data_IF_110429322873
#
_entry.id   IF_110429322873
#
_cell.length_a   1.000
_cell.length_b   1.000
_cell.length_c   1.000
_cell.angle_alpha   90.00
_cell.angle_beta   90.00
_cell.angle_gamma   90.00
#
_symmetry.space_group_name_H-M   'P 1'
#
loop_
_entity.id
_entity.type
_entity.pdbx_description
1 polymer ?
#
# COMPACT_ATOMS: atom_id res chain seq x y z
N UNK A 1 -3.31 19.77 17.69
CA UNK A 1 -2.74 18.46 18.23
C UNK A 1 -3.01 16.98 17.71
N UNK A 2 -4.10 16.81 16.47
CA UNK A 2 -3.82 15.62 15.85
C UNK A 2 -3.01 15.30 14.77
N UNK A 3 -2.20 16.33 14.22
CA UNK A 3 -1.40 15.89 12.93
C UNK A 3 -0.23 15.47 13.62
N UNK A 4 0.52 15.01 14.23
CA UNK A 4 1.48 14.31 14.36
C UNK A 4 1.27 12.57 15.38
N UNK A 5 -0.30 12.33 15.30
CA UNK A 5 -0.12 10.83 15.64
C UNK A 5 0.51 10.30 14.82
N UNK A 6 1.67 9.06 15.09
CA UNK A 6 1.91 8.21 14.16
C UNK A 6 1.00 7.11 14.47
N UNK A 7 0.04 6.91 13.39
CA UNK A 7 -0.92 6.17 12.69
C UNK A 7 0.05 4.78 11.84
N UNK A 8 0.99 4.36 12.63
CA UNK A 8 1.97 2.76 12.05
C UNK A 8 0.93 1.78 12.17
N UNK A 9 1.17 0.75 11.01
CA UNK A 9 0.51 -0.29 11.00
C UNK A 9 1.03 -1.43 12.08
N UNK A 10 0.52 -2.16 12.50
CA UNK A 10 0.70 -3.07 13.68
C UNK A 10 2.00 -4.34 13.28
N UNK A 11 2.63 -4.61 14.76
CA UNK A 11 3.96 -5.48 14.00
C UNK A 11 3.75 -6.53 13.39
N UNK A 12 2.72 -7.35 13.94
CA UNK A 12 1.72 -8.71 13.07
C UNK A 12 1.69 -8.25 11.31
N UNK A 13 0.88 -7.00 10.96
CA UNK A 13 0.39 -6.61 9.82
C UNK A 13 1.99 -6.51 8.92
N UNK A 14 3.06 -5.80 9.74
CA UNK A 14 4.24 -5.69 9.11
C UNK A 14 4.54 -7.24 8.47
N UNK A 15 4.97 -8.08 9.56
CA UNK A 15 5.05 -9.56 9.37
C UNK A 15 4.58 -9.90 8.41
N UNK A 16 3.05 -9.86 7.92
CA UNK A 16 2.21 -10.63 7.20
C UNK A 16 2.54 -10.03 6.13
N UNK A 17 2.89 -8.46 5.75
CA UNK A 17 3.68 -7.82 4.39
C UNK A 17 4.76 -8.27 4.16
N UNK A 18 5.62 -8.81 4.64
CA UNK A 18 6.76 -9.14 4.89
C UNK A 18 6.88 -10.67 4.12
N UNK A 19 6.12 -11.79 4.90
CA UNK A 19 5.58 -12.85 4.23
C UNK A 19 5.04 -12.99 2.86
N UNK A 20 3.94 -12.24 2.86
CA UNK A 20 3.12 -12.13 1.27
C UNK A 20 4.60 -11.85 0.34
N UNK A 21 5.36 -10.67 0.09
CA UNK A 21 6.24 -9.96 -0.48
C UNK A 21 7.54 -11.43 -1.16
N UNK A 22 7.74 -11.70 0.36
CA UNK A 22 8.82 -12.70 0.12
C UNK A 22 8.33 -14.48 -0.86
N UNK A 23 6.82 -14.73 -0.46
CA UNK A 23 6.17 -15.63 -0.72
C UNK A 23 6.23 -15.32 -2.49
N UNK A 24 6.03 -14.43 -2.94
CA UNK A 24 5.43 -14.45 -4.24
C UNK A 24 6.63 -13.22 -5.13
N UNK A 25 7.83 -13.00 -4.51
CA UNK A 25 8.92 -12.85 -5.27
C UNK A 25 8.96 -11.39 -5.76
N UNK A 26 7.95 -10.72 -5.01
CA UNK A 26 7.85 -9.18 -5.60
C UNK A 26 9.04 -8.18 -5.69
N UNK A 27 9.01 -7.51 -7.02
CA UNK A 27 9.77 -7.19 -7.36
C UNK A 27 9.49 -5.39 -7.31
N UNK A 28 8.30 -5.32 -7.73
CA UNK A 28 7.40 -3.57 -7.89
C UNK A 28 6.17 -3.79 -7.08
N UNK A 29 6.57 -2.95 -6.04
CA UNK A 29 6.08 -2.00 -5.19
C UNK A 29 5.36 -1.17 -5.05
N UNK A 30 3.88 -1.01 -5.09
CA UNK A 30 3.50 0.42 -4.90
C UNK A 30 2.84 0.47 -3.57
N UNK A 31 2.90 1.63 -2.73
CA UNK A 31 2.56 1.84 -1.36
C UNK A 31 1.79 3.12 -1.49
N UNK A 32 0.52 3.49 -1.07
CA UNK A 32 -0.15 4.73 -0.69
C UNK A 32 -0.30 4.95 0.60
N UNK A 33 0.78 5.97 1.13
CA UNK A 33 0.51 6.86 3.04
C UNK A 33 2.19 5.51 3.09
N UNK A 34 2.99 6.55 2.72
CA UNK A 34 3.85 6.45 3.49
C UNK A 34 4.47 6.73 5.17
N UNK A 35 3.30 7.55 5.44
CA UNK A 35 3.91 8.21 6.84
C UNK A 35 5.06 8.48 7.33
N UNK A 36 5.72 8.17 8.23
CA UNK A 36 7.32 7.87 8.44
C UNK A 36 7.61 6.42 8.48
N UNK A 37 7.43 5.94 7.51
CA UNK A 37 7.99 5.08 6.22
C UNK A 37 8.07 3.54 7.44
N UNK A 38 7.50 3.53 8.30
CA UNK A 38 7.61 2.34 9.02
C UNK A 38 7.07 0.94 8.36
N UNK A 39 6.03 1.07 7.69
CA UNK A 39 5.75 0.39 6.78
C UNK A 39 6.10 -0.24 5.40
N UNK A 40 6.57 0.50 5.04
CA UNK A 40 7.63 0.88 3.58
C UNK A 40 9.06 0.17 4.41
N UNK A 41 10.31 0.24 5.18
CA UNK A 41 10.73 -0.33 5.71
C UNK A 41 10.72 -2.06 5.55
N UNK A 42 9.64 -2.13 6.68
CA UNK A 42 8.96 -4.11 6.56
C UNK A 42 9.07 -4.56 5.06
N UNK A 43 8.62 -3.39 4.10
CA UNK A 43 8.15 -4.10 2.30
C UNK A 43 9.79 -4.41 1.58
N UNK A 44 10.66 -3.01 2.13
CA UNK A 44 11.53 -2.61 1.73
C UNK A 44 12.62 -4.00 1.78
N UNK A 45 12.81 -4.43 2.95
CA UNK A 45 13.39 -5.81 3.68
C UNK A 45 13.22 -6.54 2.80
N UNK A 46 12.37 -7.25 2.74
CA UNK A 46 11.56 -8.54 2.48
C UNK A 46 11.56 -8.63 0.60
N UNK A 47 11.85 -7.11 -0.04
CA UNK A 47 11.95 -7.33 -1.53
C UNK A 47 13.63 -7.34 -1.67
N UNK A 48 14.32 -6.49 -1.04
CA UNK A 48 15.63 -6.30 -1.14
C UNK A 48 16.39 -7.20 -1.49
N UNK A 49 16.43 -8.91 -1.70
CA UNK A 49 17.03 -9.75 -1.92
C UNK A 49 17.03 -10.02 -3.07
N UNK A 50 15.80 -9.72 -4.03
CA UNK A 50 14.97 -9.85 -4.94
C UNK A 50 15.41 -8.72 -5.89
N UNK A 51 16.11 -7.84 -6.04
CA UNK A 51 16.58 -6.40 -6.39
C UNK A 51 15.78 -5.77 -6.61
N UNK A 52 14.30 -5.62 -5.79
CA UNK A 52 13.18 -5.08 -5.64
C UNK A 52 12.89 -3.93 -5.47
N UNK A 53 12.36 -2.69 -5.82
CA UNK A 53 12.04 -1.52 -6.25
C UNK A 53 10.13 -1.01 -5.48
N UNK A 54 10.49 -0.20 -4.50
CA UNK A 54 9.48 0.49 -3.52
C UNK A 54 9.10 2.35 -4.02
N UNK A 55 7.86 2.40 -4.79
CA UNK A 55 7.43 3.77 -5.18
C UNK A 55 6.08 3.61 -4.02
N UNK A 56 6.40 4.90 -2.98
CA UNK A 56 5.67 5.07 -2.01
C UNK A 56 5.08 6.61 -1.80
N UNK A 57 4.09 6.56 -1.65
CA UNK A 57 3.58 8.14 -1.96
C UNK A 57 3.02 8.89 -0.36
N UNK A 58 3.07 10.08 -0.63
CA UNK A 58 2.92 10.51 0.58
C UNK A 58 2.56 12.08 0.33
N UNK A 59 2.10 12.92 1.36
CA UNK A 59 1.29 14.58 0.71
C UNK A 59 2.09 15.28 2.10
N UNK A 60 2.33 14.98 3.07
CA UNK A 60 2.88 15.67 4.02
C UNK A 60 4.37 15.57 4.44
N UNK A 61 5.15 16.81 4.30
CA UNK A 61 6.24 17.22 3.96
C UNK A 61 7.15 16.70 5.59
N UNK A 62 6.95 17.12 6.36
CA UNK A 62 6.97 16.62 8.09
C UNK A 62 7.33 15.23 7.74
N UNK A 63 6.31 14.25 7.60
CA UNK A 63 5.96 12.80 7.48
C UNK A 63 7.35 12.46 6.20
N UNK A 64 7.17 13.03 5.02
CA UNK A 64 8.35 12.62 4.14
C UNK A 64 9.65 12.41 5.01
N UNK A 65 10.32 14.43 5.23
CA UNK A 65 11.42 14.17 5.69
C UNK A 65 11.88 13.05 7.35
N UNK A 66 10.67 12.79 7.57
CA UNK A 66 10.75 11.48 9.00
C UNK A 66 11.14 9.99 8.13
N UNK A 67 10.37 9.91 7.06
CA UNK A 67 10.61 8.48 6.61
C UNK A 67 11.51 8.91 5.41
N UNK A 68 12.36 9.69 4.90
CA UNK A 68 13.96 9.97 4.62
C UNK A 68 15.12 9.61 5.46
N UNK A 69 14.92 9.60 7.00
CA UNK A 69 15.73 10.06 7.88
C UNK A 69 15.67 8.34 7.86
N UNK A 70 14.53 7.73 7.85
CA UNK A 70 14.47 6.60 8.55
C UNK A 70 14.75 5.61 8.07
N UNK A 71 14.92 5.20 6.22
CA UNK A 71 14.91 4.33 5.19
C UNK A 71 16.92 4.86 4.81
N UNK A 72 17.22 6.04 5.67
CA UNK A 72 18.60 6.12 5.29
C UNK A 72 19.23 5.15 6.92
N UNK A 73 18.65 4.99 7.90
CA UNK A 73 18.87 5.01 9.07
C UNK A 73 18.77 3.24 8.72
N UNK A 74 17.81 2.84 8.35
CA UNK A 74 17.83 1.15 7.69
C UNK A 74 18.47 0.88 6.76
N UNK A 75 19.29 1.40 6.05
CA UNK A 75 20.40 1.18 5.01
C UNK A 75 19.47 1.00 3.45
N UNK A 76 18.19 0.77 3.49
CA UNK A 76 17.44 0.50 2.19
C UNK A 76 16.68 1.76 1.56
N UNK A 77 17.32 2.57 1.48
CA UNK A 77 16.73 4.16 0.82
C UNK A 77 17.28 4.02 -0.99
N UNK A 78 18.31 2.85 -1.18
CA UNK A 78 18.13 3.11 -2.70
C UNK A 78 17.33 1.78 -3.23
N UNK A 79 16.24 1.25 -2.30
CA UNK A 79 14.87 0.31 -2.89
C UNK A 79 13.82 0.96 -3.18
N UNK A 80 13.91 2.67 -2.16
CA UNK A 80 12.69 3.20 -1.70
C UNK A 80 12.78 4.43 -2.90
N UNK A 81 12.07 4.97 -3.42
CA UNK A 81 11.71 6.25 -4.24
C UNK A 81 9.99 6.81 -3.61
N UNK A 82 10.23 7.82 -2.76
CA UNK A 82 9.04 8.96 -2.40
C UNK A 82 8.72 9.47 -3.36
N UNK A 83 7.65 9.38 -4.12
CA UNK A 83 6.42 10.28 -4.56
C UNK A 83 5.75 11.29 -3.82
N UNK A 84 6.08 12.84 -3.82
CA UNK A 84 5.41 13.66 -2.82
C UNK A 84 4.15 14.37 -3.57
N UNK A 85 3.25 14.08 -3.17
CA UNK A 85 2.11 14.60 -3.56
C UNK A 85 0.38 14.15 -2.58
N UNK A 86 -0.44 14.13 -3.29
CA UNK A 86 -1.96 13.86 -2.76
C UNK A 86 -1.43 12.77 -3.64
N UNK A 87 -1.84 11.36 -2.94
CA UNK A 87 -2.34 10.34 -3.91
C UNK A 87 -2.88 9.96 -5.25
N UNK A 88 -4.36 10.93 -5.19
CA UNK A 88 -4.84 11.10 -6.17
C UNK A 88 -3.86 11.56 -7.38
N UNK A 89 -3.46 12.49 -7.28
CA UNK A 89 -2.78 13.20 -8.64
C UNK A 89 -1.26 12.04 -9.33
N UNK A 90 -0.78 12.19 -7.81
CA UNK A 90 0.63 10.70 -8.07
C UNK A 90 -0.15 9.64 -8.84
N UNK A 91 -1.34 9.16 -8.76
CA UNK A 91 -2.03 7.56 -9.11
C UNK A 91 -2.37 8.16 -10.33
N UNK A 92 -3.20 9.74 -10.95
CA UNK A 92 -3.55 10.04 -12.04
C UNK A 92 -1.84 9.85 -12.81
N UNK A 93 -1.26 10.53 -11.92
CA UNK A 93 0.08 10.53 -13.12
C UNK A 93 0.85 9.01 -13.49
N UNK A 94 0.90 8.51 -12.86
CA UNK A 94 1.32 6.78 -12.89
C UNK A 94 0.43 6.35 -14.08
N UNK A 95 -1.19 6.69 -13.88
CA UNK A 95 -1.97 5.76 -14.84
C UNK A 95 -1.86 6.42 -16.26
N UNK A 96 -0.98 7.38 -16.39
CA UNK A 96 -0.89 8.17 -17.97
C UNK A 96 0.24 7.94 -18.36
N UNK A 97 1.28 7.32 -18.03
CA UNK A 97 2.64 6.20 -18.29
C UNK A 97 2.36 5.20 -18.73
N UNK A 98 2.21 4.79 -20.08
CA UNK A 98 2.01 3.36 -20.48
C UNK A 98 2.72 2.76 -19.45
N UNK A 99 4.32 2.71 -19.60
CA UNK A 99 5.36 1.57 -18.67
C UNK A 99 4.94 1.05 -17.59
N UNK A 100 3.98 1.87 -16.76
CA UNK A 100 3.04 1.74 -15.18
C UNK A 100 2.01 0.43 -15.76
N UNK A 101 1.26 0.15 -16.69
CA UNK A 101 0.48 -0.60 -17.22
C UNK A 101 0.35 -1.70 -16.47
N UNK A 102 -0.08 -2.40 -15.21
CA UNK A 102 0.35 -3.66 -15.14
C UNK A 102 1.83 -3.78 -14.30
N UNK A 103 2.20 -3.17 -14.05
CA UNK A 103 3.63 -2.88 -13.42
C UNK A 103 3.98 -3.57 -12.21
N UNK A 104 3.20 -3.34 -10.74
CA UNK A 104 3.46 -3.37 -9.68
C UNK A 104 2.23 -5.07 -9.62
N UNK A 105 3.63 -5.79 -9.00
CA UNK A 105 2.83 -7.10 -8.75
C UNK A 105 2.87 -7.05 -6.72
N UNK A 106 2.82 -6.20 -6.34
CA UNK A 106 2.13 -5.64 -5.10
C UNK A 106 1.98 -4.17 -4.53
N UNK A 107 0.83 -3.80 -4.57
CA UNK A 107 0.08 -2.67 -3.92
C UNK A 107 -0.44 -2.32 -2.10
N UNK A 108 0.23 -2.01 -1.72
CA UNK A 108 -0.38 -1.68 -0.43
C UNK A 108 -1.12 -0.29 -0.06
N UNK A 109 -1.97 -0.02 0.50
CA UNK A 109 -3.17 0.92 0.68
C UNK A 109 -3.38 1.08 2.07
N UNK A 110 -2.49 2.18 2.88
CA UNK A 110 -3.08 2.65 3.94
C UNK A 110 -2.88 4.28 4.67
N UNK A 111 -4.10 4.89 3.20
CA UNK A 111 -4.08 6.06 3.50
C UNK A 111 -5.91 6.30 4.12
N UNK A 112 -6.06 7.42 3.93
CA UNK A 112 -7.68 7.96 4.07
C UNK A 112 -8.83 7.04 3.48
N UNK A 113 -9.72 6.88 4.61
CA UNK A 113 -10.68 5.56 3.79
C UNK A 113 -11.64 6.21 2.91
N UNK A 114 -11.79 7.61 2.94
CA UNK A 114 -13.12 8.29 2.37
C UNK A 114 -12.90 8.11 0.79
N UNK A 115 -12.05 8.03 0.36
CA UNK A 115 -11.15 8.03 -1.19
C UNK A 115 -10.78 6.34 -1.13
N UNK A 116 -10.85 5.38 -0.94
CA UNK A 116 -10.27 4.15 -0.86
C UNK A 116 -10.82 3.68 -1.80
N UNK A 117 -11.88 3.87 -2.27
CA UNK A 117 -13.13 3.13 -3.79
C UNK A 117 -11.85 3.74 -4.89
N UNK A 118 -11.84 5.17 -5.22
CA UNK A 118 -10.90 6.19 -6.21
C UNK A 118 -9.86 5.77 -6.21
N UNK A 119 -9.27 5.53 -4.90
CA UNK A 119 -7.44 5.11 -4.98
C UNK A 119 -7.22 3.46 -5.36
N UNK A 120 -8.42 2.67 -5.06
CA UNK A 120 -8.49 1.16 -5.46
C UNK A 120 -8.65 1.19 -7.14
N UNK A 121 -9.97 2.29 -7.64
CA UNK A 121 -10.00 2.27 -9.15
C UNK A 121 -9.03 3.14 -10.12
N UNK A 122 -8.07 3.54 -9.78
CA UNK A 122 -6.55 4.30 -9.79
C UNK A 122 -5.37 2.91 -9.91
N UNK A 123 -5.70 2.15 -8.22
CA UNK A 123 -4.21 1.52 -8.81
C UNK A 123 -4.63 -0.29 -10.00
N UNK A 124 -6.24 -0.50 -9.74
CA UNK A 124 -6.04 -1.79 -10.30
C UNK A 124 -5.40 -1.64 -11.78
N UNK A 125 -5.69 -0.06 -12.78
CA UNK A 125 -4.80 -0.24 -14.08
C UNK A 125 -3.58 -0.93 -14.12
N UNK A 126 -2.77 -0.27 -12.80
CA UNK A 126 -1.77 -0.19 -12.65
C UNK A 126 -0.45 -1.94 -12.26
N UNK A 127 -1.74 -2.66 -11.42
CA UNK A 127 -1.57 -4.09 -10.92
C UNK A 127 -1.45 -4.96 -11.89
N UNK A 128 -0.53 -6.04 -12.35
CA UNK A 128 -0.47 -7.09 -12.87
C UNK A 128 -1.28 -8.32 -12.79
N UNK A 129 -1.70 -8.97 -13.83
CA UNK A 129 -2.13 -10.20 -13.07
C UNK A 129 -1.76 -10.51 -12.12
N UNK A 130 -2.09 -11.86 -11.25
CA UNK A 130 -2.04 -12.12 -9.98
C UNK A 130 -1.15 -11.56 -9.35
N UNK A 131 -1.29 -9.99 -9.30
CA UNK A 131 -0.79 -9.14 -8.60
C UNK A 131 -1.53 -8.73 -7.34
N UNK A 132 -1.32 -8.55 -5.91
CA UNK A 132 -1.74 -7.95 -4.72
C UNK A 132 -1.90 -7.38 -4.77
N UNK A 133 -3.70 -6.80 -3.80
CA UNK A 133 -3.56 -5.58 -3.19
C UNK A 133 -3.99 -5.76 -1.65
N UNK A 134 -3.27 -5.13 -0.90
CA UNK A 134 -3.25 -4.87 0.94
C UNK A 134 -4.13 -3.68 1.04
N UNK A 135 -5.28 -3.90 1.67
CA UNK A 135 -5.75 -2.60 2.25
C UNK A 135 -6.08 -2.44 3.91
N UNK A 136 -5.09 -2.08 4.22
CA UNK A 136 -5.45 -2.04 5.90
C UNK A 136 -6.54 -1.06 6.66
N UNK A 137 -6.89 -1.48 7.58
CA UNK A 137 -7.50 -0.93 8.31
C UNK A 137 -9.12 -1.29 8.13
N UNK A 138 -9.59 -2.29 7.74
CA UNK A 138 -10.70 -2.95 7.45
C UNK A 138 -11.72 -3.01 8.58
N UNK A 139 -11.45 -2.94 10.02
CA UNK A 139 -11.85 -3.33 10.76
C UNK A 139 -12.04 -1.86 12.00
N UNK A 140 -11.02 -1.32 12.20
CA UNK A 140 -10.44 -0.53 12.91
C UNK A 140 -9.47 0.45 12.50
N UNK A 141 -10.17 1.79 13.23
CA UNK A 141 -10.96 2.08 13.94
C UNK A 141 -12.38 2.08 13.49
N UNK A 142 -13.21 1.63 14.68
CA UNK A 142 -14.33 1.33 14.39
C UNK A 142 -15.10 2.54 13.60
N UNK A 143 -14.33 3.33 13.59
CA UNK A 143 -15.64 4.63 12.95
C UNK A 143 -15.72 4.59 11.28
N UNK A 144 -14.56 4.32 11.05
CA UNK A 144 -14.31 4.12 9.48
C UNK A 144 -15.04 2.17 8.87
N UNK A 145 -15.30 1.30 9.69
CA UNK A 145 -15.86 0.09 9.70
C UNK A 145 -17.13 0.44 8.33
N UNK A 146 -18.25 1.00 8.52
CA UNK A 146 -19.38 1.21 7.53
C UNK A 146 -18.47 1.06 5.84
N UNK A 147 -17.57 2.22 5.75
CA UNK A 147 -16.91 2.75 4.56
C UNK A 147 -16.05 1.49 4.71
N UNK A 148 -15.14 0.62 5.17
CA UNK A 148 -14.32 -0.37 5.20
C UNK A 148 -15.11 -1.16 3.85
N UNK A 149 -16.46 -1.19 5.10
CA UNK A 149 -17.70 -2.55 4.73
C UNK A 149 -18.28 -2.49 3.20
N UNK A 150 -18.26 -0.94 3.01
CA UNK A 150 -18.55 -0.69 1.62
C UNK A 150 -17.86 -1.42 0.51
N UNK A 151 -16.51 -0.92 1.08
CA UNK A 151 -15.48 -1.28 0.05
C UNK A 151 -15.03 -3.13 -0.02
N UNK A 152 -15.16 -3.27 0.70
CA UNK A 152 -15.22 -5.20 0.81
C UNK A 152 -16.48 -5.55 -0.41
N UNK A 153 -17.45 -4.97 0.10
CA UNK A 153 -18.69 -5.39 -0.85
C UNK A 153 -18.11 -5.08 -2.02
N UNK A 154 -17.77 -3.66 -2.48
CA UNK A 154 -17.27 -3.50 -3.89
C UNK A 154 -16.38 -4.59 -4.49
N UNK A 155 -15.08 -4.40 -3.81
CA UNK A 155 -14.32 -5.56 -4.61
C UNK A 155 -15.03 -7.15 -5.00
N UNK A 156 -15.70 -7.84 -3.95
CA UNK A 156 -16.34 -8.85 -4.15
C UNK A 156 -17.35 -9.01 -5.16
N UNK A 157 -18.03 -8.25 -5.42
CA UNK A 157 -18.41 -7.55 -6.72
C UNK A 157 -17.68 -8.11 -8.17
N UNK A 158 -16.72 -7.62 -8.42
CA UNK A 158 -15.82 -7.39 -9.19
C UNK A 158 -15.52 -9.11 -9.79
N UNK A 159 -15.89 -9.61 -10.61
CA UNK A 159 -15.08 -10.80 -10.85
C UNK A 159 -13.95 -11.03 -11.42
N UNK A 160 -13.13 -10.11 -11.88
CA UNK A 160 -11.71 -10.15 -11.95
C UNK A 160 -10.72 -10.02 -10.37
N UNK A 161 -11.83 -10.42 -9.23
CA UNK A 161 -10.99 -9.93 -8.51
C UNK A 161 -11.10 -11.81 -7.25
N UNK A 162 -10.50 -11.90 -6.54
CA UNK A 162 -10.45 -12.68 -5.42
C UNK A 162 -10.02 -11.53 -4.05
N UNK A 163 -10.62 -11.83 -2.86
CA UNK A 163 -11.10 -11.01 -1.62
C UNK A 163 -10.96 -11.66 -0.63
N UNK A 164 -10.37 -11.44 0.56
CA UNK A 164 -10.80 -11.79 1.67
C UNK A 164 -10.50 -10.61 2.84
N UNK A 165 -11.25 -10.42 3.58
CA UNK A 165 -10.26 -9.64 4.87
C UNK A 165 -10.16 -10.80 5.81
N UNK A 166 -9.09 -9.99 6.19
CA UNK A 166 -8.12 -10.84 7.33
C UNK A 166 -8.35 -10.17 8.77
N UNK A 167 -8.39 -10.81 9.89
CA UNK A 167 -8.61 -10.38 11.18
C UNK A 167 -7.10 -9.96 11.65
N UNK A 168 -5.81 -9.74 10.98
CA UNK A 168 -4.58 -9.58 11.47
C UNK A 168 -4.18 -7.93 11.73
N UNK A 169 -3.64 -7.78 12.18
CA UNK A 169 -3.53 -6.35 12.71
C UNK A 169 -4.87 -5.41 12.75
N UNK A 170 -5.10 -4.74 12.35
CA UNK A 170 -6.42 -3.76 12.36
C UNK A 170 -7.65 -4.17 11.63
N UNK A 171 -6.88 -5.04 10.15
CA UNK A 171 -7.91 -5.91 9.99
C UNK A 171 -7.22 -5.98 8.49
N UNK A 172 -7.03 -6.78 7.41
CA UNK A 172 -6.71 -6.22 6.28
C UNK A 172 -7.88 -7.29 5.21
N UNK A 173 -7.68 -6.33 3.75
CA UNK A 173 -8.57 -6.95 3.05
C UNK A 173 -7.35 -7.47 1.70
N UNK A 174 -7.27 -8.74 1.42
CA UNK A 174 -6.07 -9.17 0.62
C UNK A 174 -6.73 -9.50 -0.30
N UNK A 175 -6.45 -8.47 -1.45
CA UNK A 175 -6.91 -9.06 -3.13
C UNK A 175 -6.40 -9.48 -4.01
N UNK A 176 -6.61 -9.88 -4.90
CA UNK A 176 -5.58 -10.69 -5.63
C UNK A 176 -6.25 -10.42 -7.18
N UNK A 177 -5.62 -9.56 -8.03
CA UNK A 177 -6.25 -9.48 -9.65
C UNK A 177 -5.96 -10.62 -10.45
N UNK A 178 -7.10 -11.40 -10.59
CA UNK A 178 -7.11 -12.60 -12.04
C UNK A 178 -7.59 -12.10 -13.53
N UNK A 179 -7.92 -11.26 -13.25
CA UNK A 179 -7.79 -10.85 -14.40
C UNK A 179 -8.15 -9.60 -14.95
#
# INVERSE_FOLDING_TARGET
MAENRMLAITKETGEMLNMILRLNNVKNMLEVGTSTGYSTIWCAEAISDNLGEIITIEQNPNKIKRAKENFQKSGLSDKILIKEGTAIEILEELNSQEKYQGFFNFVFIDADKENIIKYFDLIFPLVSINGIIVTDNMLYPEKYRPDMEKFSNYLKTDHRLRTITSPIGNGEEITIKIK
#
